data_IF_061927531895
#
_entry.id   IF_061927531895
#
_cell.length_a   1.000
_cell.length_b   1.000
_cell.length_c   1.000
_cell.angle_alpha   90.00
_cell.angle_beta   90.00
_cell.angle_gamma   90.00
#
_symmetry.space_group_name_H-M   'P 1'
#
loop_
_entity.id
_entity.type
_entity.pdbx_description
1 polymer ?
#
# COMPACT_ATOMS: atom_id res chain seq x y z
N UNK A 1 8.04 -5.57 -29.48
CA UNK A 1 9.44 -6.22 -28.70
C UNK A 1 8.82 -6.68 -27.70
N UNK A 2 9.20 -8.30 -27.29
CA UNK A 2 8.58 -8.74 -26.06
C UNK A 2 9.46 -8.63 -24.71
N UNK A 3 9.04 -7.79 -24.21
CA UNK A 3 9.82 -7.20 -22.56
C UNK A 3 10.40 -8.36 -21.97
N UNK A 4 11.31 -8.41 -22.26
CA UNK A 4 12.84 -8.69 -21.40
C UNK A 4 12.03 -8.36 -19.94
N UNK A 5 11.99 -9.30 -18.87
CA UNK A 5 12.05 -9.27 -17.57
C UNK A 5 13.15 -9.48 -16.85
N UNK A 6 13.34 -8.59 -16.04
CA UNK A 6 14.85 -9.13 -15.29
C UNK A 6 14.33 -10.47 -14.27
N UNK A 7 15.66 -11.03 -13.66
CA UNK A 7 15.57 -11.97 -13.08
C UNK A 7 14.70 -12.26 -11.84
N UNK A 8 14.70 -10.76 -11.04
CA UNK A 8 14.26 -11.07 -10.08
C UNK A 8 12.01 -10.83 -10.25
N UNK A 9 11.99 -10.47 -11.46
CA UNK A 9 10.86 -10.42 -12.16
C UNK A 9 10.12 -11.60 -12.56
N UNK A 10 11.08 -12.52 -13.09
CA UNK A 10 10.78 -13.76 -13.24
C UNK A 10 10.74 -14.91 -12.44
N UNK A 11 11.40 -14.58 -11.08
CA UNK A 11 11.55 -15.50 -9.90
C UNK A 11 10.18 -15.32 -9.57
N UNK A 12 9.55 -13.90 -9.50
CA UNK A 12 8.43 -13.86 -8.92
C UNK A 12 7.31 -14.48 -9.63
N UNK A 13 7.32 -14.41 -11.44
CA UNK A 13 6.36 -14.91 -11.99
C UNK A 13 6.08 -16.34 -11.55
N UNK A 14 7.06 -16.83 -11.08
CA UNK A 14 7.05 -18.48 -11.04
C UNK A 14 6.82 -18.70 -10.19
N UNK A 15 7.34 -18.23 -8.95
CA UNK A 15 6.04 -17.93 -7.15
C UNK A 15 5.09 -17.94 -7.67
N UNK A 16 4.33 -17.20 -8.50
CA UNK A 16 2.62 -16.81 -8.68
C UNK A 16 2.16 -18.14 -9.69
N UNK A 17 2.78 -18.82 -10.42
CA UNK A 17 2.48 -19.84 -10.84
C UNK A 17 2.62 -20.80 -9.90
N UNK A 18 3.83 -21.08 -9.21
CA UNK A 18 3.22 -21.81 -7.68
C UNK A 18 1.98 -21.87 -6.84
N UNK A 19 1.81 -21.03 -6.50
CA UNK A 19 0.82 -20.10 -5.56
C UNK A 19 -0.43 -20.50 -6.05
N UNK A 20 -0.86 -20.11 -7.24
CA UNK A 20 -2.19 -20.70 -7.97
C UNK A 20 -2.44 -22.07 -7.87
N UNK A 21 -1.21 -23.04 -7.07
CA UNK A 21 -1.60 -24.14 -7.25
C UNK A 21 -2.36 -24.63 -5.74
N UNK A 22 -1.81 -23.70 -4.87
CA UNK A 22 -2.23 -23.69 -3.42
C UNK A 22 -3.59 -22.50 -3.29
N UNK A 23 -3.58 -21.41 -3.84
CA UNK A 23 -5.09 -20.47 -3.60
C UNK A 23 -5.65 -19.66 -4.92
N UNK A 24 -5.94 -19.53 -4.22
CA UNK A 24 -6.52 -18.06 -5.33
C UNK A 24 -5.46 -16.71 -5.22
N UNK A 25 -4.54 -16.19 -5.96
CA UNK A 25 -3.63 -15.30 -5.75
C UNK A 25 -4.43 -13.57 -5.76
N UNK A 26 -5.18 -13.87 -6.32
CA UNK A 26 -6.29 -12.42 -5.95
C UNK A 26 -7.26 -12.63 -5.74
N UNK A 27 -7.87 -12.78 -4.31
CA UNK A 27 -8.95 -12.96 -3.87
C UNK A 27 -10.17 -11.68 -4.17
N UNK A 28 -11.29 -11.87 -4.46
CA UNK A 28 -12.19 -10.94 -4.81
C UNK A 28 -12.28 -9.66 -3.55
N UNK A 29 -12.06 -10.43 -2.01
CA UNK A 29 -12.24 -9.62 -1.11
C UNK A 29 -11.68 -10.61 0.32
N UNK A 30 -11.36 -9.38 1.53
CA UNK A 30 -10.83 -10.41 2.29
C UNK A 30 -11.31 -9.22 3.46
N UNK A 31 -12.65 -9.62 4.56
CA UNK A 31 -13.29 -9.53 5.79
C UNK A 31 -11.94 -8.24 6.64
N UNK A 32 -11.46 -7.95 6.51
CA UNK A 32 -10.78 -6.80 7.59
C UNK A 32 -11.83 -6.60 8.89
N UNK A 33 -11.55 -6.29 9.95
CA UNK A 33 -12.55 -5.92 11.24
C UNK A 33 -11.75 -4.98 11.29
N UNK A 34 -10.62 -4.04 11.06
CA UNK A 34 -10.27 -2.69 11.71
C UNK A 34 -8.90 -2.26 10.78
N UNK A 35 -8.85 -1.37 10.23
CA UNK A 35 -8.34 -0.68 9.86
C UNK A 35 -6.41 -0.66 10.58
N UNK A 36 -5.30 -0.61 9.79
CA UNK A 36 -4.11 -0.67 10.55
C UNK A 36 -4.00 0.10 12.01
N UNK A 37 -4.39 1.55 11.59
CA UNK A 37 -4.44 2.66 12.66
C UNK A 37 -5.32 2.17 13.83
N UNK A 38 -6.48 2.16 13.89
CA UNK A 38 -7.32 1.35 14.79
C UNK A 38 -6.90 0.43 15.86
N UNK A 39 -6.54 -0.82 14.85
CA UNK A 39 -5.89 -1.66 14.97
C UNK A 39 -4.68 -1.83 16.10
N UNK A 40 -3.80 -0.87 15.93
CA UNK A 40 -2.76 0.05 17.07
C UNK A 40 -3.23 0.68 18.36
N UNK A 41 -4.60 1.17 18.26
CA UNK A 41 -4.78 1.09 19.41
C UNK A 41 -5.92 0.44 20.95
N UNK A 42 -5.72 -0.89 20.15
CA UNK A 42 -6.77 -1.84 20.46
C UNK A 42 -5.49 -2.23 22.21
N UNK A 43 -6.50 -3.14 23.30
CA UNK A 43 -5.34 -3.27 24.06
C UNK A 43 -4.89 -4.85 23.81
N UNK A 44 -3.90 -5.24 24.41
CA UNK A 44 -3.42 -6.22 24.73
C UNK A 44 -4.38 -7.33 24.75
N UNK A 45 -3.93 -8.79 24.15
CA UNK A 45 -5.12 -9.86 24.40
C UNK A 45 -6.09 -9.48 23.47
N UNK A 46 -6.48 -8.91 22.73
CA UNK A 46 -7.67 -8.48 22.03
C UNK A 46 -7.72 -9.58 20.69
N UNK A 47 -8.52 -9.77 21.14
CA UNK A 47 -8.50 -11.10 19.62
C UNK A 47 -9.23 -10.96 18.37
N UNK A 48 -9.17 -11.82 17.26
CA UNK A 48 -9.83 -12.04 16.29
C UNK A 48 -9.71 -10.69 15.80
N UNK A 49 -8.84 -9.70 15.25
CA UNK A 49 -8.83 -8.64 15.12
C UNK A 49 -7.75 -9.65 13.03
N UNK A 50 -8.84 -8.50 12.33
CA UNK A 50 -8.22 -8.81 11.22
C UNK A 50 -7.71 -7.63 10.66
N UNK A 51 -6.41 -7.41 9.78
CA UNK A 51 -6.24 -6.34 8.84
C UNK A 51 -5.59 -6.96 7.72
N UNK A 52 -5.13 -6.04 6.54
CA UNK A 52 -4.75 -6.58 6.04
C UNK A 52 -3.76 -5.26 5.17
N UNK A 53 -2.78 -5.65 4.67
CA UNK A 53 -1.85 -4.62 3.84
C UNK A 53 -0.54 -5.21 2.83
N UNK A 54 0.61 -4.15 2.74
CA UNK A 54 1.24 -4.68 1.57
C UNK A 54 2.41 -4.44 2.43
N UNK A 55 3.11 -6.04 2.59
CA UNK A 55 4.39 -6.16 3.02
C UNK A 55 5.51 -5.14 2.26
N UNK A 56 5.73 -4.60 3.65
CA UNK A 56 6.86 -3.29 3.97
C UNK A 56 8.61 -3.46 4.28
N UNK A 57 8.09 -4.61 4.87
CA UNK A 57 9.31 -5.38 5.34
C UNK A 57 9.05 -6.66 5.78
N UNK A 58 10.46 -7.43 5.66
CA UNK A 58 9.88 -8.95 6.80
C UNK A 58 11.43 -9.48 6.91
N UNK A 59 11.23 -10.10 8.03
CA UNK A 59 12.65 -10.86 8.45
C UNK A 59 12.00 -12.48 9.01
N UNK A 60 12.34 -13.20 7.84
CA UNK A 60 12.57 -14.79 8.32
C UNK A 60 13.23 -14.77 9.14
N UNK A 61 13.05 -15.73 10.48
CA UNK A 61 13.94 -16.40 11.59
C UNK A 61 13.60 -17.92 11.97
N UNK A 62 14.37 -18.65 11.59
CA UNK A 62 13.85 -20.23 11.62
C UNK A 62 12.49 -20.63 11.85
N UNK A 63 12.09 -20.41 12.93
CA UNK A 63 10.55 -20.76 13.04
C UNK A 63 9.56 -19.69 13.12
N UNK A 64 10.04 -18.57 13.36
CA UNK A 64 9.32 -17.29 13.56
C UNK A 64 9.39 -16.32 12.57
N UNK A 65 9.18 -15.34 12.09
CA UNK A 65 9.32 -14.26 10.88
C UNK A 65 8.34 -13.29 11.58
N UNK A 66 9.01 -11.98 11.51
CA UNK A 66 8.13 -10.95 12.05
C UNK A 66 8.34 -9.75 10.79
N UNK A 67 7.11 -9.62 10.25
CA UNK A 67 6.52 -8.87 9.00
C UNK A 67 6.27 -7.46 8.97
N UNK A 68 6.32 -6.53 8.45
CA UNK A 68 5.34 -5.02 8.91
C UNK A 68 4.86 -4.84 7.62
N UNK A 69 2.91 -4.70 7.96
CA UNK A 69 2.46 -4.49 6.52
C UNK A 69 1.74 -3.04 7.42
N UNK A 70 1.82 -2.54 6.25
CA UNK A 70 1.29 -1.38 5.40
C UNK A 70 0.24 -0.98 5.00
N UNK A 71 -1.26 -0.39 5.22
CA UNK A 71 -2.06 0.36 4.44
C UNK A 71 -2.13 1.80 4.58
N UNK A 72 -3.24 2.65 4.12
CA UNK A 72 -3.42 4.04 3.33
C UNK A 72 -2.74 4.45 4.95
N UNK A 73 -3.25 3.94 6.16
CA UNK A 73 -3.05 4.76 7.15
C UNK A 73 -1.90 4.51 8.50
N UNK A 74 -1.94 3.74 7.94
CA UNK A 74 -0.31 3.05 9.15
C UNK A 74 0.25 1.92 8.59
N UNK A 75 1.11 1.65 9.36
CA UNK A 75 1.77 0.63 9.51
C UNK A 75 1.63 -0.43 10.61
N UNK A 76 2.22 -1.63 10.28
CA UNK A 76 1.83 -2.88 11.81
C UNK A 76 2.67 -3.83 11.74
N UNK A 77 3.17 -4.29 12.75
CA UNK A 77 3.81 -5.09 13.20
C UNK A 77 3.17 -6.98 12.65
N UNK A 78 3.59 -7.62 12.74
CA UNK A 78 3.11 -9.12 12.43
C UNK A 78 3.91 -10.13 12.98
N UNK A 79 3.71 -11.13 14.13
CA UNK A 79 4.26 -12.00 14.50
C UNK A 79 4.11 -13.89 13.91
N UNK A 80 4.52 -14.05 12.82
CA UNK A 80 4.14 -15.28 12.56
C UNK A 80 5.42 -16.39 12.87
N UNK A 81 3.86 -17.09 13.94
CA UNK A 81 5.34 -18.26 14.37
C UNK A 81 5.03 -19.86 13.48
N UNK A 82 5.47 -20.52 13.09
CA UNK A 82 5.49 -22.31 12.84
C UNK A 82 4.08 -23.03 13.91
N UNK A 83 4.14 -22.70 15.18
CA UNK A 83 3.17 -23.46 15.91
C UNK A 83 1.69 -22.49 16.06
N UNK A 84 2.05 -21.52 15.48
CA UNK A 84 0.40 -21.36 15.49
C UNK A 84 -0.42 -21.00 13.54
N UNK A 85 0.44 -20.75 12.81
CA UNK A 85 -0.15 -20.96 11.83
C UNK A 85 -0.30 -22.60 11.02
N UNK A 86 0.89 -23.02 11.53
CA UNK A 86 1.21 -24.44 11.18
C UNK A 86 2.09 -24.73 10.02
N UNK A 87 3.03 -26.00 10.01
CA UNK A 87 4.06 -25.96 8.80
C UNK A 87 3.86 -25.87 7.82
N UNK A 88 2.56 -26.35 7.24
CA UNK A 88 2.49 -26.09 5.27
C UNK A 88 2.22 -24.50 5.11
N UNK A 89 1.72 -24.14 6.03
CA UNK A 89 1.17 -22.50 5.88
C UNK A 89 2.50 -21.90 5.57
N UNK A 90 3.33 -22.00 6.91
CA UNK A 90 4.43 -21.12 7.43
C UNK A 90 5.64 -21.52 6.11
N UNK A 91 5.86 -23.02 6.18
CA UNK A 91 6.58 -22.96 4.52
C UNK A 91 6.21 -22.52 3.03
N UNK A 92 4.63 -22.28 3.11
CA UNK A 92 4.49 -21.31 1.97
C UNK A 92 4.50 -19.92 1.99
N UNK A 93 4.74 -19.71 3.13
CA UNK A 93 4.93 -18.19 3.93
C UNK A 93 6.56 -17.92 3.77
N UNK A 94 6.98 -18.80 4.36
CA UNK A 94 8.76 -18.49 3.52
C UNK A 94 9.27 -18.62 2.49
N UNK A 95 8.36 -19.17 1.58
CA UNK A 95 9.19 -19.93 0.13
C UNK A 95 8.55 -18.89 -0.50
N UNK A 96 7.52 -18.36 -1.06
CA UNK A 96 6.27 -17.90 -1.94
C UNK A 96 5.96 -16.44 -1.70
N UNK A 97 6.07 -16.72 -0.38
CA UNK A 97 5.61 -14.53 0.02
C UNK A 97 6.73 -13.53 -0.25
N UNK A 98 7.20 -12.96 -0.28
CA UNK A 98 7.70 -11.64 -0.78
C UNK A 98 7.84 -10.44 -0.37
N UNK A 99 8.70 -9.34 0.59
CA UNK A 99 8.33 -8.14 0.05
C UNK A 99 7.93 -7.29 -1.33
N UNK A 100 6.80 -6.69 -0.55
CA UNK A 100 5.83 -5.63 -1.62
C UNK A 100 4.54 -6.84 -1.96
N UNK A 101 4.45 -7.48 -1.64
CA UNK A 101 3.32 -8.47 -1.75
C UNK A 101 1.77 -8.29 -0.62
N UNK A 102 0.73 -8.57 -1.25
CA UNK A 102 0.03 -8.13 0.10
C UNK A 102 -0.67 -9.41 0.73
N UNK A 103 -0.80 -9.26 2.28
CA UNK A 103 -1.68 -10.19 2.91
C UNK A 103 -2.54 -9.46 3.69
N UNK A 104 -3.55 -10.46 4.33
CA UNK A 104 -4.34 -10.04 5.12
C UNK A 104 -4.41 -11.23 6.42
N UNK A 105 -4.28 -10.60 7.30
CA UNK A 105 -3.84 -11.51 8.66
C UNK A 105 -4.96 -11.47 9.52
N UNK A 106 -4.66 -12.53 10.55
CA UNK A 106 -6.04 -12.30 11.64
C UNK A 106 -5.48 -13.21 12.82
N UNK A 107 -5.59 -12.24 13.82
CA UNK A 107 -5.01 -12.88 15.41
C UNK A 107 -5.42 -12.09 16.70
N UNK A 108 -4.12 -12.05 17.36
CA UNK A 108 -4.33 -11.47 18.54
C UNK A 108 -3.26 -10.30 18.75
N UNK A 109 -3.98 -8.68 19.51
CA UNK A 109 -2.93 -7.89 19.74
C UNK A 109 -2.37 -8.27 21.06
N UNK A 110 -0.74 -7.93 20.48
CA UNK A 110 -0.25 -7.89 22.29
C UNK A 110 1.63 -6.55 21.74
N UNK A 111 1.72 -6.49 22.86
CA UNK A 111 3.25 -5.46 23.00
C UNK A 111 4.31 -6.46 22.47
N UNK A 112 5.32 -6.15 22.30
CA UNK A 112 6.30 -7.14 22.06
C UNK A 112 7.03 -6.07 23.27
N UNK A 113 8.32 -6.87 23.55
CA UNK A 113 9.32 -6.41 25.03
C UNK A 113 9.72 -5.67 24.74
N UNK A 114 10.42 -4.82 23.26
CA UNK A 114 10.48 -3.71 22.54
C UNK A 114 9.69 -2.56 22.80
N UNK A 115 8.50 -2.76 23.49
CA UNK A 115 7.24 -1.74 23.32
C UNK A 115 6.44 -1.58 22.24
N UNK A 116 6.60 -2.60 20.78
CA UNK A 116 6.31 -2.49 19.20
C UNK A 116 4.95 -3.34 18.91
N UNK A 117 3.64 -2.50 18.94
CA UNK A 117 2.54 -3.11 18.72
C UNK A 117 2.56 -3.75 17.81
N UNK A 118 2.23 -5.60 18.26
CA UNK A 118 2.33 -6.63 16.90
C UNK A 118 1.06 -7.37 17.12
N UNK A 119 0.14 -7.60 16.15
CA UNK A 119 -0.33 -8.61 15.41
C UNK A 119 -0.05 -9.99 15.50
N UNK A 120 -0.04 -10.98 16.81
CA UNK A 120 0.31 -12.53 16.77
C UNK A 120 -0.78 -13.19 16.16
N UNK A 121 -0.28 -13.62 14.33
CA UNK A 121 -0.92 -14.21 13.76
C UNK A 121 -1.42 -15.61 13.93
N UNK A 122 -2.81 -15.90 13.99
CA UNK A 122 -3.11 -17.38 13.89
C UNK A 122 -3.42 -17.78 12.52
N UNK A 123 -3.66 -16.97 11.51
CA UNK A 123 -3.48 -17.36 10.46
C UNK A 123 -3.86 -16.42 9.47
N UNK A 124 -3.51 -16.52 8.04
CA UNK A 124 -3.09 -15.49 7.23
C UNK A 124 -3.60 -15.85 5.87
N UNK A 125 -4.30 -14.70 4.78
CA UNK A 125 -4.49 -15.20 3.49
C UNK A 125 -3.49 -14.38 2.46
N UNK A 126 -3.26 -15.21 1.18
CA UNK A 126 -2.51 -13.68 0.82
C UNK A 126 -2.99 -13.53 -0.57
N UNK A 127 -3.12 -12.13 -0.85
CA UNK A 127 -4.43 -11.12 -1.30
C UNK A 127 -3.71 -10.81 -2.76
N UNK A 128 -2.17 -10.91 -2.98
CA UNK A 128 -1.32 -10.50 -4.03
C UNK A 128 -0.10 -10.03 -4.70
N UNK A 129 0.65 -10.58 -5.30
CA UNK A 129 1.38 -10.86 -5.64
C UNK A 129 2.26 -9.38 -6.51
N UNK A 130 3.48 -8.87 -5.70
CA UNK A 130 3.96 -7.83 -6.14
C UNK A 130 4.76 -8.63 -7.23
N UNK A 131 4.72 -8.56 -8.59
CA UNK A 131 5.97 -8.93 -9.35
C UNK A 131 6.94 -8.16 -9.94
N UNK A 132 6.61 -6.84 -9.33
CA UNK A 132 8.23 -6.18 -9.79
C UNK A 132 8.71 -6.27 -8.05
N UNK A 133 9.81 -5.85 -8.16
CA UNK A 133 10.30 -6.02 -6.45
C UNK A 133 10.57 -4.12 -6.32
N UNK A 134 9.97 -3.82 -4.86
CA UNK A 134 10.65 -2.75 -4.51
C UNK A 134 11.68 -2.18 -4.35
N UNK A 135 12.05 -1.09 -4.70
CA UNK A 135 13.70 -0.68 -4.66
C UNK A 135 13.99 -0.63 -3.35
N UNK A 136 15.47 -0.79 -2.44
CA UNK A 136 15.92 -0.86 -1.71
C UNK A 136 15.64 0.34 -0.83
N UNK A 137 14.98 0.07 0.52
CA UNK A 137 15.02 1.17 1.70
C UNK A 137 16.23 2.14 2.02
N UNK A 138 17.38 1.46 1.03
CA UNK A 138 18.84 2.75 1.70
C UNK A 138 18.83 3.23 0.62
N UNK A 139 18.55 3.02 -0.29
CA UNK A 139 18.55 4.26 -1.59
C UNK A 139 17.82 4.37 -2.04
N UNK A 140 16.34 4.30 -1.55
CA UNK A 140 14.87 4.76 -2.73
C UNK A 140 14.59 5.06 -3.43
N UNK A 141 14.08 5.93 -3.87
CA UNK A 141 13.88 6.55 -5.17
C UNK A 141 14.68 7.98 -5.36
N UNK A 142 16.13 7.81 -5.23
CA UNK A 142 16.48 9.45 -5.61
C UNK A 142 16.67 9.90 -6.54
N UNK A 143 16.17 9.30 -7.53
CA UNK A 143 16.45 10.00 -9.16
C UNK A 143 15.02 10.75 -9.05
N UNK A 144 14.71 11.78 -9.07
CA UNK A 144 13.79 12.69 -9.25
C UNK A 144 13.07 12.28 -10.62
N UNK A 145 13.63 12.07 -11.55
CA UNK A 145 12.61 11.37 -12.51
C UNK A 145 12.15 10.38 -12.78
N UNK A 146 12.98 9.10 -12.07
CA UNK A 146 11.86 7.96 -11.82
C UNK A 146 10.92 8.40 -10.91
N UNK A 147 11.15 9.31 -9.69
CA UNK A 147 9.79 9.44 -8.97
C UNK A 147 8.36 10.13 -9.48
N UNK A 148 8.83 10.86 -10.82
CA UNK A 148 7.71 11.48 -11.36
C UNK A 148 7.54 10.30 -12.38
N UNK A 149 8.22 9.50 -13.09
CA UNK A 149 7.80 8.53 -13.96
C UNK A 149 6.81 7.14 -13.49
N UNK A 150 7.20 7.12 -12.04
CA UNK A 150 6.83 5.81 -11.51
C UNK A 150 6.11 6.44 -9.69
N UNK A 151 5.26 7.41 -9.98
CA UNK A 151 4.86 7.91 -9.13
C UNK A 151 4.54 6.85 -7.82
N UNK A 152 3.53 6.11 -8.56
CA UNK A 152 2.85 4.94 -7.77
C UNK A 152 4.17 3.91 -6.96
N UNK A 153 5.67 4.02 -7.12
CA UNK A 153 6.19 3.53 -6.41
C UNK A 153 7.13 4.27 -5.57
N UNK A 154 7.04 5.58 -5.59
CA UNK A 154 7.22 6.81 -5.20
C UNK A 154 6.04 6.94 -3.88
N UNK A 155 5.03 6.82 -4.07
CA UNK A 155 3.88 6.91 -3.39
C UNK A 155 4.21 5.48 -2.30
N UNK A 156 4.45 4.45 -2.08
CA UNK A 156 4.97 3.37 -1.57
C UNK A 156 5.95 3.48 -0.70
N UNK A 157 6.99 3.67 -1.34
CA UNK A 157 8.27 3.82 -0.40
C UNK A 157 8.77 5.30 0.09
N UNK A 158 7.73 6.22 0.17
CA UNK A 158 8.37 7.95 0.13
C UNK A 158 6.89 8.35 1.23
N UNK A 159 7.24 8.49 2.54
CA UNK A 159 6.31 8.76 3.06
C UNK A 159 5.60 9.98 3.59
N UNK A 160 6.85 11.08 2.57
CA UNK A 160 6.48 12.58 2.73
C UNK A 160 5.78 12.85 2.09
N UNK A 161 5.87 12.11 0.54
CA UNK A 161 5.19 11.91 -0.70
C UNK A 161 3.83 12.29 -0.56
N UNK A 162 3.62 10.48 0.14
CA UNK A 162 2.12 9.99 0.47
C UNK A 162 1.75 11.00 1.30
N UNK A 163 2.07 11.97 2.48
CA UNK A 163 1.74 12.58 2.72
C UNK A 163 1.10 14.11 1.80
N UNK A 164 1.67 14.80 1.35
CA UNK A 164 1.46 15.42 0.21
C UNK A 164 0.29 15.27 -0.43
N UNK A 165 0.29 13.98 -0.77
CA UNK A 165 -0.55 13.63 -1.62
C UNK A 165 -2.18 13.34 -1.12
N UNK A 166 -2.16 12.97 0.20
CA UNK A 166 -3.52 12.86 1.05
C UNK A 166 -3.60 14.33 1.52
N UNK A 167 -2.58 14.63 1.55
CA UNK A 167 -3.38 16.37 2.10
C UNK A 167 -3.78 17.27 1.17
N UNK A 168 -3.20 16.97 -0.23
CA UNK A 168 -4.19 17.76 -1.29
C UNK A 168 -5.25 16.85 -1.55
N UNK A 169 -5.54 15.43 -1.37
CA UNK A 169 -6.70 14.72 -1.72
C UNK A 169 -7.98 15.97 -0.54
N UNK A 170 -7.41 15.85 1.12
CA UNK A 170 -8.53 16.77 2.04
C UNK A 170 -8.39 18.18 1.83
N UNK A 171 -7.65 18.24 1.25
CA UNK A 171 -7.83 20.22 0.84
C UNK A 171 -8.93 20.20 -0.65
N UNK A 172 -9.11 19.18 -0.98
CA UNK A 172 -10.22 19.56 -2.54
C UNK A 172 -11.12 18.86 -1.70
N UNK A 173 -11.11 17.73 -0.58
CA UNK A 173 -12.70 17.46 -0.38
C UNK A 173 -12.87 18.57 0.46
N UNK A 174 -12.43 19.36 1.15
CA UNK A 174 -12.48 20.44 2.45
C UNK A 174 -13.48 21.61 1.68
N UNK A 175 -12.66 21.87 0.04
CA UNK A 175 -12.94 23.26 -0.68
C UNK A 175 -14.27 22.78 -0.83
N UNK A 176 -14.69 21.44 -1.55
CA UNK A 176 -15.83 21.42 -2.40
C UNK A 176 -17.04 21.48 -0.99
N UNK A 177 -16.65 21.06 -0.03
CA UNK A 177 -17.77 20.79 1.22
C UNK A 177 -17.70 22.67 1.74
N UNK A 178 -16.77 23.17 1.85
CA UNK A 178 -16.97 24.49 2.00
C UNK A 178 -18.04 24.94 1.06
N UNK A 179 -17.73 25.18 -0.25
CA UNK A 179 -18.40 25.55 -1.02
C UNK A 179 -20.03 25.27 -0.79
N UNK A 180 -20.75 24.24 -0.84
CA UNK A 180 -21.34 23.50 -0.93
C UNK A 180 -22.27 23.95 0.18
N UNK A 181 -21.81 23.88 1.44
CA UNK A 181 -22.06 24.33 2.64
C UNK A 181 -22.57 26.13 3.02
N UNK A 182 -22.29 26.40 1.60
CA UNK A 182 -22.40 27.87 1.42
C UNK A 182 -23.11 28.04 1.09
N UNK A 183 -23.77 27.55 -0.48
CA UNK A 183 -24.69 27.44 -0.88
C UNK A 183 -24.37 27.00 -2.64
N UNK A 184 -23.22 27.14 -2.97
CA UNK A 184 -22.26 26.93 -4.01
C UNK A 184 -22.69 25.60 -4.57
N UNK A 185 -23.51 25.41 -6.15
CA UNK A 185 -23.20 24.65 -6.63
C UNK A 185 -22.03 24.03 -7.68
N UNK A 186 -21.17 22.58 -7.56
CA UNK A 186 -20.96 22.26 -8.28
C UNK A 186 -21.74 22.07 -9.44
N UNK A 187 -20.66 22.57 -10.64
CA UNK A 187 -21.01 22.29 -12.03
C UNK A 187 -19.99 21.74 -12.90
N UNK A 188 -20.00 21.15 -13.72
CA UNK A 188 -19.49 20.14 -14.58
C UNK A 188 -19.29 21.47 -15.98
N UNK A 189 -18.35 21.81 -16.43
CA UNK A 189 -18.01 23.20 -17.83
C UNK A 189 -18.04 21.90 -18.97
N UNK A 190 -17.55 21.99 -19.73
CA UNK A 190 -17.62 21.57 -21.21
C UNK A 190 -15.63 21.70 -21.05
N UNK A 191 -14.65 20.47 -21.00
CA UNK A 191 -13.31 21.02 -21.14
C UNK A 191 -13.13 21.42 -22.70
N UNK A 192 -14.27 21.17 -24.01
CA UNK A 192 -13.03 21.09 -24.96
C UNK A 192 -14.82 22.45 -25.27
N UNK A 193 -14.11 23.88 -25.89
CA UNK A 193 -14.79 24.57 -26.12
C UNK A 193 -14.74 25.39 -27.57
N UNK A 194 -15.96 25.63 -28.45
CA UNK A 194 -15.20 26.27 -29.63
C UNK A 194 -14.31 27.70 -29.75
N UNK A 195 -14.35 28.38 -28.89
CA UNK A 195 -14.02 29.51 -28.74
C UNK A 195 -12.23 29.31 -27.88
N UNK A 196 -11.58 30.26 -28.77
CA UNK A 196 -10.35 29.70 -27.98
C UNK A 196 -10.09 31.10 -27.03
N UNK A 197 -9.64 29.92 -26.21
CA UNK A 197 -9.30 30.58 -24.91
C UNK A 197 -8.24 31.49 -24.91
N UNK A 198 -8.66 32.54 -24.87
CA UNK A 198 -7.15 33.75 -24.75
C UNK A 198 -6.61 33.64 -22.99
N UNK A 199 -5.80 33.06 -23.06
CA UNK A 199 -4.86 33.24 -22.31
C UNK A 199 -3.45 34.79 -22.46
N UNK A 200 -4.27 35.09 -23.43
CA UNK A 200 -3.47 36.23 -24.27
C UNK A 200 -4.19 37.63 -23.99
N UNK A 201 -5.43 37.80 -23.56
CA UNK A 201 -5.72 39.00 -23.79
C UNK A 201 -5.12 40.22 -22.94
N UNK A 202 -4.37 39.79 -21.55
CA UNK A 202 -3.52 40.29 -20.70
C UNK A 202 -2.33 40.76 -21.68
N UNK A 203 -1.40 39.94 -22.20
CA UNK A 203 -0.30 40.60 -23.41
C UNK A 203 -0.27 41.22 -24.28
N UNK A 204 -1.90 41.28 -24.66
CA UNK A 204 -2.28 41.82 -25.92
C UNK A 204 -2.06 43.80 -25.49
N UNK A 205 -2.52 43.89 -24.63
CA UNK A 205 -2.80 45.28 -23.98
C UNK A 205 -1.75 45.68 -23.61
N UNK A 206 -0.72 45.26 -22.82
CA UNK A 206 0.52 45.84 -22.80
C UNK A 206 1.59 45.79 -23.74
N UNK A 207 1.04 45.60 -24.95
CA UNK A 207 2.19 45.77 -26.35
C UNK A 207 1.22 47.13 -26.71
N UNK A 208 0.32 47.56 -26.55
CA UNK A 208 -0.16 48.61 -27.24
C UNK A 208 -0.17 50.28 -26.55
N UNK A 209 0.79 50.13 -25.68
CA UNK A 209 1.16 51.29 -25.14
C UNK A 209 2.82 51.90 -25.48
#
# INVERSE_FOLDING_TARGET
MERQFSEQEQVRRDKLEEIRNYCNPYPERYEVTHKIKDARLLEDGTTDVAIAGRIVFMRKMGKLSFVRIRDIEGDMQLEIKIDMVGEDKYAFFKKLIDTGDFIGAKGEIFTTQTGEKTLRVHSFEFLGKALRPLPEKFHGLTDMEMKYRQRYVDLIMNEETRKVFLGRSKLYAYIHKFLGENGFLEVETPILQNAVCRSEEHTSELQSR
#
